data_IF_561375385595
#
_entry.id   IF_561375385595
#
_cell.length_a   1.000
_cell.length_b   1.000
_cell.length_c   1.000
_cell.angle_alpha   90.00
_cell.angle_beta   90.00
_cell.angle_gamma   90.00
#
_symmetry.space_group_name_H-M   'P 1'
#
loop_
_entity.id
_entity.type
_entity.pdbx_description
1 polymer ?
#
# COMPACT_ATOMS: atom_id res chain seq x y z
N UNK A 1 9.63 -15.04 17.20
CA UNK A 1 9.66 -16.22 17.68
C UNK A 1 9.95 -17.47 16.98
N UNK A 2 11.17 -18.51 17.09
CA UNK A 2 11.25 -19.57 16.24
C UNK A 2 10.41 -20.37 16.40
N UNK A 3 9.87 -21.33 15.17
CA UNK A 3 8.89 -21.92 14.92
C UNK A 3 8.69 -23.37 15.84
N UNK A 4 9.81 -23.79 16.25
CA UNK A 4 10.46 -24.88 16.73
C UNK A 4 9.97 -24.64 18.65
N UNK A 5 9.64 -23.48 18.66
CA UNK A 5 9.53 -23.09 20.21
C UNK A 5 8.34 -23.09 20.22
N UNK A 6 6.77 -23.50 19.40
CA UNK A 6 5.88 -23.36 19.97
C UNK A 6 5.44 -24.65 19.76
N UNK A 7 4.28 -24.87 20.27
CA UNK A 7 3.50 -25.96 19.84
C UNK A 7 2.75 -26.14 18.55
N UNK A 8 2.43 -26.79 18.12
CA UNK A 8 2.18 -27.33 16.66
C UNK A 8 0.88 -26.35 16.20
N UNK A 9 1.05 -25.06 15.24
CA UNK A 9 -0.07 -24.55 14.83
C UNK A 9 -1.29 -24.97 13.89
N UNK A 10 -2.73 -24.83 14.11
CA UNK A 10 -3.64 -24.74 13.44
C UNK A 10 -2.95 -24.81 11.57
N UNK A 11 -2.97 -26.20 11.17
CA UNK A 11 -3.30 -26.84 9.80
C UNK A 11 -1.55 -25.64 9.79
N UNK A 12 -0.50 -26.02 10.29
CA UNK A 12 0.95 -25.94 10.29
C UNK A 12 1.63 -26.50 8.94
N UNK A 13 1.21 -27.50 8.54
CA UNK A 13 1.20 -28.07 7.25
C UNK A 13 1.24 -27.46 6.03
N UNK A 14 -0.04 -26.71 6.06
CA UNK A 14 -0.14 -25.63 4.53
C UNK A 14 0.78 -24.24 4.15
N UNK A 15 1.67 -24.42 5.46
CA UNK A 15 2.36 -23.35 5.69
C UNK A 15 3.88 -23.36 5.33
N UNK A 16 4.17 -24.07 3.55
CA UNK A 16 5.31 -23.78 3.15
C UNK A 16 6.40 -22.92 3.25
N UNK A 17 7.67 -23.24 3.93
CA UNK A 17 9.05 -22.56 4.58
C UNK A 17 8.58 -22.06 5.78
N UNK A 18 7.39 -22.14 6.24
CA UNK A 18 6.98 -21.24 8.18
C UNK A 18 8.35 -21.82 8.77
N UNK A 19 8.94 -20.64 9.41
CA UNK A 19 10.00 -20.48 10.00
C UNK A 19 9.82 -19.80 11.48
N UNK A 20 9.02 -19.07 11.70
CA UNK A 20 8.68 -17.53 12.60
C UNK A 20 7.54 -17.26 12.56
N UNK A 21 7.23 -16.87 14.05
CA UNK A 21 5.63 -16.34 14.31
C UNK A 21 6.16 -14.96 14.61
N UNK A 22 5.79 -13.75 14.51
CA UNK A 22 6.06 -12.27 14.88
C UNK A 22 4.71 -12.03 15.43
N UNK A 23 4.81 -11.19 16.57
CA UNK A 23 3.69 -10.25 17.43
C UNK A 23 4.27 -8.67 17.29
N UNK A 24 3.37 -7.90 16.73
CA UNK A 24 3.60 -7.08 16.75
C UNK A 24 2.65 -5.84 17.53
N UNK A 25 3.38 -5.47 18.88
CA UNK A 25 2.37 -4.61 19.70
C UNK A 25 2.42 -3.33 19.08
N UNK A 26 1.50 -2.74 19.08
CA UNK A 26 1.58 -1.03 18.54
C UNK A 26 0.75 -0.53 19.44
N UNK A 27 1.38 0.84 19.88
CA UNK A 27 0.71 1.78 21.05
C UNK A 27 0.68 3.35 20.43
N UNK A 28 -0.75 3.71 20.37
CA UNK A 28 -1.33 4.73 19.56
C UNK A 28 -1.71 5.64 20.72
N UNK A 29 -1.22 6.69 20.79
CA UNK A 29 -1.74 7.73 21.54
C UNK A 29 -2.82 9.10 20.80
N UNK A 30 -3.98 9.69 21.36
CA UNK A 30 -4.84 10.28 20.17
C UNK A 30 -5.26 11.22 21.47
N UNK A 31 -4.85 12.13 21.79
CA UNK A 31 -5.31 13.13 23.27
C UNK A 31 -5.11 12.63 24.89
N UNK A 32 -5.79 11.99 25.09
CA UNK A 32 -6.13 11.07 26.59
C UNK A 32 -6.36 10.17 26.36
N UNK A 33 -6.33 9.52 25.05
CA UNK A 33 -6.68 8.40 25.07
C UNK A 33 -5.21 7.33 24.38
N UNK A 34 -5.42 6.26 25.18
CA UNK A 34 -4.54 5.59 24.81
C UNK A 34 -4.75 4.28 23.78
N UNK A 35 -4.75 3.06 23.10
CA UNK A 35 -4.85 1.99 22.33
C UNK A 35 -3.56 1.72 22.18
N UNK A 36 -4.20 -0.07 22.86
CA UNK A 36 -2.99 -1.06 22.45
C UNK A 36 -3.47 -2.17 21.00
N UNK A 37 -2.50 -1.78 19.81
CA UNK A 37 -3.11 -3.14 19.26
C UNK A 37 -2.57 -4.24 19.29
N UNK A 38 -2.17 -5.45 18.90
CA UNK A 38 -1.52 -6.44 18.65
C UNK A 38 -2.21 -7.32 17.56
N UNK A 39 -0.68 -7.33 16.96
CA UNK A 39 -1.01 -8.18 15.40
C UNK A 39 -0.05 -9.35 15.54
N UNK A 40 -0.45 -10.63 14.55
CA UNK A 40 0.50 -11.87 14.64
C UNK A 40 0.42 -12.11 13.23
N UNK A 41 1.69 -12.65 12.97
CA UNK A 41 2.31 -12.57 11.26
C UNK A 41 2.95 -13.78 11.46
N UNK A 42 2.88 -14.43 10.40
CA UNK A 42 3.63 -15.69 10.40
C UNK A 42 5.18 -15.46 9.07
N UNK A 43 6.05 -15.98 9.23
CA UNK A 43 7.07 -15.87 8.07
C UNK A 43 8.20 -16.91 7.96
N UNK A 44 8.40 -17.02 6.58
CA UNK A 44 9.36 -17.63 6.30
C UNK A 44 11.10 -17.32 6.57
N UNK A 45 10.59 -15.90 7.24
CA UNK A 45 12.24 -15.27 7.35
C UNK A 45 12.77 -15.78 8.61
N UNK A 46 14.19 -16.19 9.00
CA UNK A 46 14.67 -16.75 10.27
C UNK A 46 14.54 -15.60 11.51
N UNK A 47 14.46 -16.05 12.77
CA UNK A 47 14.28 -14.87 13.80
C UNK A 47 14.96 -13.94 13.92
N UNK A 48 14.87 -12.64 13.19
CA UNK A 48 15.16 -11.48 13.31
C UNK A 48 14.07 -10.46 13.47
N UNK A 49 14.16 -9.71 14.98
CA UNK A 49 13.02 -8.73 15.15
C UNK A 49 13.31 -7.67 14.57
N UNK A 50 14.61 -7.32 14.29
CA UNK A 50 14.50 -5.84 13.38
C UNK A 50 14.31 -5.46 12.21
N UNK A 51 14.74 -6.97 11.34
CA UNK A 51 14.21 -7.34 10.06
C UNK A 51 12.86 -7.31 9.77
N UNK A 52 12.27 -8.04 10.66
CA UNK A 52 10.26 -8.45 11.06
C UNK A 52 9.97 -6.87 10.74
N UNK A 53 10.46 -6.22 11.82
CA UNK A 53 10.35 -4.28 12.04
C UNK A 53 10.34 -4.08 11.13
N UNK A 54 11.02 -4.21 10.02
CA UNK A 54 11.66 -3.06 8.89
C UNK A 54 10.22 -3.86 7.78
N UNK A 55 10.40 -5.02 7.60
CA UNK A 55 9.29 -5.25 6.24
C UNK A 55 8.09 -5.52 6.63
N UNK A 56 7.77 -5.22 8.02
CA UNK A 56 6.17 -5.26 8.62
C UNK A 56 5.92 -3.65 8.11
N UNK A 57 6.89 -2.57 8.70
CA UNK A 57 6.55 -1.49 8.53
C UNK A 57 6.63 -0.84 7.10
N UNK A 58 7.64 -1.08 6.12
CA UNK A 58 7.65 -0.90 4.65
C UNK A 58 6.55 -1.47 4.07
N UNK A 59 5.69 -2.81 4.37
CA UNK A 59 4.83 -3.19 3.84
C UNK A 59 3.38 -2.37 4.07
N UNK A 60 3.39 -1.56 5.18
CA UNK A 60 2.39 -0.62 5.78
C UNK A 60 3.00 0.55 4.74
N UNK A 61 3.73 1.01 4.54
CA UNK A 61 4.16 1.83 3.44
C UNK A 61 3.42 2.05 2.10
N UNK A 62 2.96 1.18 1.75
CA UNK A 62 2.11 0.37 0.37
C UNK A 62 0.53 1.09 0.43
N UNK A 63 0.00 0.78 1.81
CA UNK A 63 -1.37 1.58 2.21
C UNK A 63 -1.32 2.89 1.76
N UNK A 64 -0.06 3.66 2.62
CA UNK A 64 -0.01 4.89 2.76
C UNK A 64 0.07 5.64 1.59
N UNK A 65 1.42 4.99 0.68
CA UNK A 65 1.82 5.63 -0.72
C UNK A 65 1.06 5.08 -2.23
N UNK A 66 0.04 4.25 -1.64
CA UNK A 66 -0.61 3.98 -2.94
C UNK A 66 -2.22 3.65 -2.84
N UNK A 67 -2.93 2.80 -1.95
CA UNK A 67 -4.20 3.22 -1.15
C UNK A 67 -5.05 4.39 -0.77
N UNK A 68 -4.28 4.72 0.18
CA UNK A 68 -4.88 5.99 0.71
C UNK A 68 -5.13 7.14 -0.22
N UNK A 69 -3.61 7.30 -1.28
CA UNK A 69 -3.48 8.21 -2.20
C UNK A 69 -4.54 8.00 -3.43
N UNK A 70 -5.02 6.31 -4.20
CA UNK A 70 -5.99 5.97 -4.96
C UNK A 70 -7.41 6.76 -4.01
N UNK A 71 -7.81 6.49 -2.88
CA UNK A 71 -8.54 6.84 -2.49
C UNK A 71 -9.30 8.19 -2.70
N UNK A 72 -8.16 9.10 -1.81
CA UNK A 72 -8.38 10.49 -1.94
C UNK A 72 -8.17 11.06 -3.50
N UNK A 73 -7.74 11.00 -4.20
CA UNK A 73 -7.53 11.09 -5.71
C UNK A 73 -8.44 10.98 -6.60
N UNK A 74 -8.62 9.46 -6.62
CA UNK A 74 -9.81 8.88 -7.44
C UNK A 74 -11.35 8.51 -6.74
N UNK A 75 -11.41 8.92 -5.21
CA UNK A 75 -12.76 8.45 -5.33
C UNK A 75 -13.02 6.64 -5.10
N UNK A 76 -11.37 5.92 -5.20
CA UNK A 76 -11.60 4.57 -5.72
C UNK A 76 -12.88 3.77 -4.62
N UNK A 77 -12.30 3.99 -3.28
CA UNK A 77 -13.76 3.25 -2.34
C UNK A 77 -14.63 3.40 -2.80
N UNK A 78 -15.60 4.64 -3.46
CA UNK A 78 -16.67 4.93 -3.37
C UNK A 78 -17.20 4.63 -5.01
N UNK A 79 -16.46 3.85 -5.33
CA UNK A 79 -16.83 3.38 -6.69
C UNK A 79 -17.67 2.26 -7.17
N UNK A 80 -18.60 2.80 -7.75
CA UNK A 80 -19.75 1.63 -8.42
C UNK A 80 -19.61 0.67 -9.02
N UNK A 81 -18.26 0.38 -9.87
CA UNK A 81 -18.12 0.15 -11.65
C UNK A 81 -17.96 -1.60 -11.23
N UNK A 82 -18.18 -2.32 -11.17
CA UNK A 82 -18.93 -3.61 -10.98
C UNK A 82 -18.48 -4.84 -11.95
N UNK A 83 -19.10 -4.44 -13.27
CA UNK A 83 -19.06 -4.80 -14.27
C UNK A 83 -18.23 -5.94 -14.75
N UNK A 84 -17.74 -7.18 -15.38
CA UNK A 84 -16.65 -8.18 -15.62
C UNK A 84 -16.09 -7.93 -14.70
N UNK A 85 -15.00 -7.66 -15.91
CA UNK A 85 -13.03 -6.67 -15.47
C UNK A 85 -12.88 -5.49 -15.05
N UNK A 86 -13.75 -4.79 -15.22
CA UNK A 86 -13.72 -3.01 -15.42
C UNK A 86 -13.50 -2.78 -14.05
N UNK A 87 -13.77 -3.29 -12.96
CA UNK A 87 -12.98 -3.10 -11.59
C UNK A 87 -11.17 -3.05 -11.93
N UNK A 88 -10.97 -4.15 -11.99
CA UNK A 88 -9.79 -4.40 -12.16
C UNK A 88 -8.47 -3.36 -13.19
N UNK A 89 -9.50 -3.38 -14.54
CA UNK A 89 -9.36 -2.76 -15.43
C UNK A 89 -9.14 -1.01 -14.74
N UNK A 90 -9.91 -0.67 -14.16
CA UNK A 90 -10.06 0.81 -13.88
C UNK A 90 -8.97 1.04 -12.35
N UNK A 91 -9.12 0.07 -11.89
CA UNK A 91 -7.47 -0.03 -11.09
C UNK A 91 -6.52 0.03 -11.33
N UNK A 92 -6.14 -0.60 -12.45
CA UNK A 92 -4.81 -0.79 -12.82
C UNK A 92 -4.53 0.86 -13.72
N UNK A 93 -5.85 1.09 -14.41
CA UNK A 93 -5.17 3.05 -14.75
C UNK A 93 -5.41 4.05 -14.33
N UNK A 94 -5.82 3.75 -12.99
CA UNK A 94 -5.55 4.57 -11.93
C UNK A 94 -4.19 4.50 -11.25
N UNK A 95 -3.74 3.20 -11.34
CA UNK A 95 -2.43 3.34 -10.69
C UNK A 95 -1.20 4.03 -11.84
N UNK A 96 -1.66 3.62 -13.00
CA UNK A 96 -0.41 4.20 -14.27
C UNK A 96 -0.98 5.53 -13.75
N UNK A 97 -1.77 6.39 -13.45
CA UNK A 97 -2.11 7.54 -13.52
C UNK A 97 -1.50 8.32 -12.41
N UNK A 98 -1.58 7.49 -10.58
CA UNK A 98 -0.74 8.11 -9.97
C UNK A 98 0.49 8.32 -10.59
N UNK A 99 1.21 7.13 -10.90
CA UNK A 99 2.72 7.23 -11.22
C UNK A 99 2.91 8.24 -12.00
N UNK A 100 2.53 8.42 -13.62
CA UNK A 100 2.67 9.19 -13.74
C UNK A 100 2.60 10.98 -13.41
N UNK A 101 1.10 11.05 -12.92
CA UNK A 101 1.14 12.02 -12.18
C UNK A 101 1.96 13.05 -10.93
N UNK A 102 2.75 11.72 -10.35
CA UNK A 102 4.31 11.84 -9.55
C UNK A 102 5.30 12.01 -10.20
N UNK A 103 5.38 11.44 -11.29
CA UNK A 103 6.50 11.58 -12.38
C UNK A 103 6.70 12.84 -12.66
N UNK A 104 5.30 14.15 -13.12
CA UNK A 104 5.29 15.35 -13.47
C UNK A 104 5.98 16.01 -12.62
N UNK A 105 6.75 17.59 -12.51
CA UNK A 105 7.60 17.59 -11.81
C UNK A 105 7.01 19.13 -10.84
N UNK A 106 6.20 19.43 -11.45
CA UNK A 106 5.52 20.84 -10.82
C UNK A 106 5.21 20.28 -9.54
N UNK A 107 5.50 21.32 -8.65
CA UNK A 107 5.26 21.16 -6.62
C UNK A 107 3.44 21.55 -6.39
N UNK A 108 2.64 20.43 -7.13
CA UNK A 108 0.92 20.69 -7.40
C UNK A 108 0.86 18.98 -6.69
N UNK A 109 -0.71 19.60 -5.90
CA UNK A 109 -1.05 18.28 -5.38
C UNK A 109 -1.02 17.30 -6.48
N UNK A 110 -1.44 16.08 -6.34
CA UNK A 110 -1.86 14.84 -7.22
C UNK A 110 -3.09 15.27 -7.68
N UNK A 111 -4.11 15.81 -6.86
CA UNK A 111 -5.66 16.12 -6.98
C UNK A 111 -5.84 17.37 -8.15
N UNK A 112 -5.08 18.42 -7.82
CA UNK A 112 -4.80 19.61 -8.58
C UNK A 112 -4.08 18.95 -10.32
N UNK A 113 -3.11 18.13 -9.85
CA UNK A 113 -2.45 17.71 -11.21
C UNK A 113 -3.64 16.78 -12.42
N UNK A 114 -3.81 16.32 -11.67
CA UNK A 114 -5.11 15.50 -12.30
C UNK A 114 -6.23 16.29 -12.64
N UNK A 115 -7.13 17.40 -11.91
CA UNK A 115 -8.02 18.34 -12.50
C UNK A 115 -7.08 18.91 -13.46
N UNK A 116 -6.03 20.14 -13.33
CA UNK A 116 -5.17 20.14 -14.56
C UNK A 116 -4.89 19.06 -15.96
N UNK A 117 -4.85 18.23 -16.15
CA UNK A 117 -4.91 17.21 -17.12
C UNK A 117 -5.87 16.67 -17.78
N UNK A 118 -6.53 16.93 -16.67
CA UNK A 118 -8.48 16.88 -17.53
C UNK A 118 -8.66 18.54 -18.31
N UNK A 119 -8.18 19.17 -18.01
CA UNK A 119 -8.38 20.82 -18.49
C UNK A 119 -7.47 21.36 -19.82
N UNK A 120 -6.60 20.73 -19.72
CA UNK A 120 -5.49 21.57 -20.50
C UNK A 120 -4.76 20.21 -21.29
N UNK A 121 -4.90 19.98 -22.76
CA UNK A 121 -4.18 19.30 -23.12
C UNK A 121 -2.79 19.15 -23.60
N UNK A 122 -2.21 20.43 -23.33
CA UNK A 122 -0.75 20.36 -22.85
C UNK A 122 0.00 20.21 -21.69
N UNK A 123 -1.08 20.18 -20.84
CA UNK A 123 -0.68 19.88 -19.76
C UNK A 123 -0.75 18.28 -19.30
N UNK A 124 -1.83 17.69 -19.98
CA UNK A 124 -2.05 16.12 -20.66
C UNK A 124 -0.90 15.56 -20.93
N UNK A 125 -0.32 16.05 -22.32
CA UNK A 125 1.12 15.81 -22.58
C UNK A 125 2.24 15.71 -22.08
N UNK A 126 2.52 16.70 -21.22
CA UNK A 126 3.78 16.57 -20.45
C UNK A 126 3.31 15.59 -19.30
N UNK A 127 2.60 15.74 -18.92
CA UNK A 127 2.67 14.29 -17.74
C UNK A 127 2.23 13.00 -18.35
N UNK A 128 1.92 12.73 -19.80
CA UNK A 128 2.03 11.16 -20.71
C UNK A 128 3.76 11.05 -21.15
N UNK A 129 4.02 12.49 -21.08
CA UNK A 129 5.90 12.59 -21.54
C UNK A 129 6.63 12.35 -20.17
N UNK A 130 6.04 12.24 -19.08
CA UNK A 130 6.79 12.41 -17.84
C UNK A 130 7.61 11.39 -17.36
N UNK A 131 6.98 10.07 -17.89
CA UNK A 131 7.71 8.77 -17.78
C UNK A 131 8.67 8.59 -19.28
N UNK A 132 8.56 8.93 -20.17
CA UNK A 132 9.28 8.70 -21.04
C UNK A 132 11.14 9.63 -21.24
N UNK A 133 11.13 10.80 -20.15
CA UNK A 133 12.59 11.16 -19.73
C UNK A 133 13.14 10.40 -18.95
N UNK A 134 13.87 9.50 -19.62
CA UNK A 134 15.15 8.51 -19.13
C UNK A 134 16.79 9.32 -19.17
#
# INVERSE_FOLDING_TARGET
>A
MSINQLSALHRQNQWVGLATVVMVKSKTQFGHKTTETFRYYISSLPTDAERHSHVIRSHWSIENSLHWVLDVTFNEDASRVRQGNAADNLGLLRRLSINLLKHEPSQKSLKMKRYLAAMDNNFLLQVLAASSRE
#
